data_IF_666048698154
#
_entry.id   IF_666048698154
#
_cell.length_a   1.000
_cell.length_b   1.000
_cell.length_c   1.000
_cell.angle_alpha   90.00
_cell.angle_beta   90.00
_cell.angle_gamma   90.00
#
_symmetry.space_group_name_H-M   'P 1'
#
loop_
_entity.id
_entity.type
_entity.pdbx_description
1 polymer ?
#
# COMPACT_ATOMS: atom_id res chain seq x y z
N UNK A 1 -14.80 32.87 -35.63
CA UNK A 1 -13.11 32.72 -35.08
C UNK A 1 -12.67 33.15 -33.58
N UNK A 2 -12.38 34.50 -33.79
CA UNK A 2 -12.27 35.36 -32.91
C UNK A 2 -12.79 35.57 -31.30
N UNK A 3 -14.02 35.24 -30.90
CA UNK A 3 -14.48 34.77 -29.73
C UNK A 3 -13.94 33.58 -28.98
N UNK A 4 -13.53 32.35 -30.12
CA UNK A 4 -13.28 31.38 -29.48
C UNK A 4 -11.74 31.52 -29.15
N UNK A 5 -10.51 32.08 -29.78
CA UNK A 5 -9.32 32.34 -29.23
C UNK A 5 -9.13 33.09 -27.96
N UNK A 6 -9.96 34.40 -27.84
CA UNK A 6 -10.44 35.07 -26.30
C UNK A 6 -10.96 34.39 -25.20
N UNK A 7 -11.69 34.06 -25.38
CA UNK A 7 -12.08 32.46 -24.17
C UNK A 7 -11.24 31.42 -24.11
N UNK A 8 -10.03 31.28 -24.82
CA UNK A 8 -9.33 30.39 -24.61
C UNK A 8 -8.14 30.99 -23.81
N UNK A 9 -7.68 31.92 -24.05
CA UNK A 9 -6.74 33.25 -23.22
C UNK A 9 -7.35 33.72 -21.83
N UNK A 10 -8.65 33.62 -22.12
CA UNK A 10 -9.19 33.91 -20.41
C UNK A 10 -9.41 32.97 -19.72
N UNK A 11 -9.78 31.43 -20.41
CA UNK A 11 -9.66 30.40 -19.08
C UNK A 11 -8.27 30.06 -18.87
N UNK A 12 -7.12 30.03 -19.80
CA UNK A 12 -5.86 29.76 -18.96
C UNK A 12 -5.19 30.89 -18.44
N UNK A 13 -5.92 32.36 -18.49
CA UNK A 13 -4.94 33.34 -17.64
C UNK A 13 -5.67 33.23 -16.37
N UNK A 14 -6.95 32.60 -16.20
CA UNK A 14 -7.60 32.49 -14.51
C UNK A 14 -7.01 31.21 -14.20
N UNK A 15 -6.51 29.86 -14.75
CA UNK A 15 -6.00 29.07 -14.02
C UNK A 15 -4.40 29.36 -13.82
N UNK A 16 -3.67 29.99 -14.49
CA UNK A 16 -2.26 30.56 -13.71
C UNK A 16 -2.84 31.69 -12.07
N UNK A 17 -3.94 32.20 -12.59
CA UNK A 17 -4.22 32.79 -11.72
C UNK A 17 -4.84 32.34 -9.95
N UNK A 18 -5.42 30.79 -10.55
CA UNK A 18 -5.62 30.63 -9.47
C UNK A 18 -4.91 29.16 -9.09
N UNK A 19 -3.66 29.12 -9.51
CA UNK A 19 -2.74 28.28 -9.18
C UNK A 19 -1.57 29.59 -8.50
N UNK A 20 -0.87 30.58 -8.78
CA UNK A 20 -0.53 31.42 -8.22
C UNK A 20 -1.41 31.88 -6.63
N UNK A 21 -2.81 31.79 -6.58
CA UNK A 21 -2.77 31.68 -5.50
C UNK A 21 -2.56 30.61 -4.30
N UNK A 22 -3.09 29.82 -5.06
CA UNK A 22 -2.38 28.20 -4.54
C UNK A 22 -1.17 27.90 -3.92
N UNK A 23 -0.42 29.00 -5.14
CA UNK A 23 1.27 29.21 -4.18
C UNK A 23 1.78 30.19 -3.13
N UNK A 24 0.97 31.25 -3.26
CA UNK A 24 1.07 32.48 -2.05
C UNK A 24 0.18 31.62 -0.85
N UNK A 25 -0.67 30.64 -0.70
CA UNK A 25 -1.48 30.35 0.56
C UNK A 25 -0.46 30.62 1.15
N UNK A 26 0.47 31.20 2.69
CA UNK A 26 1.12 30.61 4.23
C UNK A 26 0.90 28.77 3.89
N UNK A 27 1.79 28.37 3.75
CA UNK A 27 2.06 27.06 4.33
C UNK A 27 2.01 26.79 5.43
N UNK A 28 0.70 26.74 6.28
CA UNK A 28 1.37 27.07 7.55
C UNK A 28 2.19 26.44 8.47
N UNK A 29 3.11 27.37 8.50
CA UNK A 29 4.33 26.69 9.39
C UNK A 29 3.97 26.84 10.93
N UNK A 30 2.64 27.19 11.14
CA UNK A 30 1.91 26.88 13.28
C UNK A 30 1.85 25.49 13.45
N UNK A 31 2.19 24.28 12.72
CA UNK A 31 2.15 23.47 12.79
C UNK A 31 3.91 23.27 13.45
N UNK A 32 4.66 23.82 13.24
CA UNK A 32 6.06 23.15 13.74
C UNK A 32 6.49 23.11 14.36
N UNK A 33 5.92 24.41 14.95
CA UNK A 33 6.62 24.94 16.39
C UNK A 33 6.76 24.01 17.72
N UNK A 34 5.34 23.00 17.58
CA UNK A 34 5.79 22.00 18.38
C UNK A 34 5.97 20.62 18.54
N UNK A 35 6.05 20.34 17.41
CA UNK A 35 6.96 19.30 17.08
C UNK A 35 8.59 19.18 17.78
N UNK A 36 9.03 19.83 17.59
CA UNK A 36 10.40 19.76 18.57
C UNK A 36 10.35 20.13 19.76
N UNK A 37 9.44 20.36 20.59
CA UNK A 37 9.61 20.29 22.28
C UNK A 37 9.95 18.72 23.35
N UNK A 38 9.93 17.63 22.37
CA UNK A 38 9.30 16.80 22.52
C UNK A 38 9.92 15.51 21.53
N UNK A 39 10.27 14.80 21.55
CA UNK A 39 11.51 13.54 20.99
C UNK A 39 11.23 11.89 21.89
N UNK A 40 10.60 11.09 21.29
CA UNK A 40 9.84 9.62 21.74
C UNK A 40 10.76 8.60 20.76
N UNK A 41 11.45 8.07 20.99
CA UNK A 41 12.63 6.50 20.75
C UNK A 41 11.83 5.78 21.32
N UNK A 42 11.93 4.59 20.00
CA UNK A 42 11.41 2.94 20.26
C UNK A 42 13.24 2.75 20.03
N UNK A 43 13.82 1.87 21.20
CA UNK A 43 15.17 0.82 21.12
C UNK A 43 14.75 -0.19 21.17
N UNK A 44 13.88 -0.97 21.18
CA UNK A 44 13.19 -2.53 20.81
C UNK A 44 13.16 -2.07 19.42
N UNK A 45 13.81 -3.30 18.82
CA UNK A 45 12.98 -3.94 16.95
C UNK A 45 11.90 -3.65 16.99
N UNK A 46 11.72 -3.56 15.49
CA UNK A 46 10.30 -3.59 15.13
C UNK A 46 9.50 -4.52 15.22
N UNK A 47 10.64 -5.76 14.12
CA UNK A 47 10.12 -7.27 14.61
C UNK A 47 10.91 -8.05 15.61
N UNK A 48 9.95 -8.88 16.18
CA UNK A 48 10.49 -9.80 17.05
C UNK A 48 10.20 -11.43 16.94
N UNK A 49 10.72 -12.48 17.22
CA UNK A 49 10.31 -13.89 17.19
C UNK A 49 9.50 -13.90 18.82
N UNK A 50 9.98 -13.55 19.68
CA UNK A 50 9.05 -13.87 21.01
C UNK A 50 7.90 -13.06 21.44
N UNK A 51 6.63 -13.95 21.90
CA UNK A 51 5.84 -13.38 21.96
C UNK A 51 5.46 -11.80 23.28
N UNK A 52 6.66 -12.77 24.35
CA UNK A 52 6.76 -12.25 25.88
C UNK A 52 7.88 -11.26 25.45
N UNK A 53 7.84 -9.81 25.74
CA UNK A 53 9.00 -8.50 25.67
C UNK A 53 9.01 -7.20 26.62
N UNK A 54 10.43 -6.62 25.81
CA UNK A 54 10.08 -5.47 27.05
C UNK A 54 10.12 -4.57 25.74
N UNK A 55 9.47 -3.50 25.72
CA UNK A 55 9.43 -2.50 24.99
C UNK A 55 10.34 -1.09 25.70
N UNK A 56 11.59 -1.05 24.81
CA UNK A 56 12.29 -0.10 25.44
C UNK A 56 12.30 1.61 24.96
N UNK A 57 11.31 2.21 25.11
CA UNK A 57 11.76 3.81 25.18
C UNK A 57 12.33 4.70 25.91
N UNK A 58 12.66 5.51 24.69
CA UNK A 58 13.64 6.82 25.34
C UNK A 58 12.69 8.07 25.04
N UNK A 59 12.38 8.81 25.81
CA UNK A 59 11.37 9.85 25.95
C UNK A 59 12.92 11.24 26.00
N UNK A 60 12.90 12.34 25.15
CA UNK A 60 13.94 13.16 25.23
C UNK A 60 13.24 14.70 25.26
N UNK A 61 13.42 15.38 25.99
CA UNK A 61 12.33 16.78 26.03
C UNK A 61 12.98 18.15 26.11
N UNK A 62 12.77 19.26 25.74
CA UNK A 62 13.82 20.31 26.40
C UNK A 62 13.20 20.88 27.94
N UNK A 63 11.81 20.89 27.93
CA UNK A 63 11.27 21.07 29.37
C UNK A 63 10.97 19.91 30.10
N UNK A 64 10.71 20.18 31.49
CA UNK A 64 10.34 18.74 31.99
C UNK A 64 9.13 18.05 32.18
N UNK A 65 9.33 16.79 32.33
CA UNK A 65 8.10 15.77 31.91
C UNK A 65 7.16 16.09 32.71
N UNK A 66 5.63 16.08 32.64
CA UNK A 66 4.67 16.08 33.24
C UNK A 66 3.92 15.14 33.61
N UNK A 67 3.88 14.52 32.27
CA UNK A 67 3.17 13.08 32.25
C UNK A 67 3.71 12.62 30.83
N UNK A 68 3.32 10.81 31.22
CA UNK A 68 3.83 9.93 30.33
C UNK A 68 2.58 8.96 30.63
N UNK A 69 2.42 8.59 29.20
CA UNK A 69 1.35 7.30 29.37
C UNK A 69 1.19 6.59 28.00
N UNK A 70 1.57 5.30 28.18
CA UNK A 70 1.44 4.26 27.46
C UNK A 70 0.78 3.25 27.41
N UNK A 71 -0.32 3.19 26.25
CA UNK A 71 -1.77 2.23 26.37
C UNK A 71 -2.84 2.96 26.99
N UNK A 72 -2.55 4.20 27.56
CA UNK A 72 -3.65 4.68 28.69
C UNK A 72 -3.05 4.33 29.86
N UNK A 73 -1.83 3.76 30.06
CA UNK A 73 -1.60 3.81 31.60
C UNK A 73 -0.14 4.30 31.87
N UNK A 74 -0.82 5.16 32.99
CA UNK A 74 0.59 6.54 33.62
C UNK A 74 1.71 5.52 33.89
N UNK A 75 3.16 6.05 33.29
CA UNK A 75 4.26 5.47 33.76
C UNK A 75 5.07 6.28 34.20
N UNK A 76 6.05 5.79 35.62
CA UNK A 76 6.85 6.24 36.49
C UNK A 76 8.15 6.73 35.65
N UNK A 77 8.44 7.82 36.14
CA UNK A 77 9.74 8.40 35.98
C UNK A 77 10.33 9.21 36.69
N UNK A 78 11.73 9.82 36.60
CA UNK A 78 12.37 10.46 37.90
C UNK A 78 11.60 12.04 37.69
N UNK A 79 11.22 12.76 38.91
CA UNK A 79 10.85 13.79 39.23
C UNK A 79 12.16 15.05 38.40
N UNK A 80 10.92 15.91 37.66
CA UNK A 80 11.62 17.13 36.85
C UNK A 80 12.73 16.58 35.94
N UNK A 81 12.73 14.96 35.37
CA UNK A 81 13.53 14.69 34.43
C UNK A 81 13.16 15.67 33.01
N UNK A 82 13.90 15.54 32.23
CA UNK A 82 13.88 15.97 30.46
C UNK A 82 14.39 14.97 29.98
N UNK A 83 14.54 13.52 30.50
CA UNK A 83 14.89 12.62 29.80
C UNK A 83 14.58 10.86 30.64
N UNK A 84 13.59 10.19 30.09
CA UNK A 84 12.91 9.53 30.12
C UNK A 84 13.28 7.71 30.03
N UNK A 85 13.79 6.73 30.52
CA UNK A 85 14.12 5.54 29.69
C UNK A 85 12.87 4.79 30.45
N UNK A 86 11.94 3.87 29.48
CA UNK A 86 10.95 3.34 29.71
C UNK A 86 11.36 1.59 29.42
N UNK A 87 10.99 1.03 30.80
CA UNK A 87 10.73 -0.28 30.15
C UNK A 87 9.23 -1.30 30.71
N UNK A 88 8.61 -1.15 29.24
CA UNK A 88 7.57 -1.41 28.95
C UNK A 88 7.04 -3.19 28.72
N UNK A 89 6.47 -3.94 29.69
CA UNK A 89 6.32 -5.64 29.35
C UNK A 89 5.00 -5.46 28.73
N UNK A 90 5.45 -6.36 27.69
CA UNK A 90 4.31 -6.59 27.05
C UNK A 90 4.01 -8.42 26.36
N UNK A 91 2.75 -8.54 26.08
CA UNK A 91 2.92 -10.12 25.25
C UNK A 91 1.84 -9.58 24.17
N UNK A 92 2.59 -10.08 22.90
CA UNK A 92 2.16 -9.43 21.82
C UNK A 92 1.26 -10.99 21.62
N UNK A 93 0.24 -10.21 20.56
CA UNK A 93 -0.68 -10.61 19.09
C UNK A 93 -0.43 -11.22 17.88
N UNK A 94 0.05 -12.51 17.59
CA UNK A 94 0.67 -12.69 15.88
C UNK A 94 0.27 -11.27 14.91
N UNK A 95 1.36 -10.88 14.33
CA UNK A 95 1.36 -9.46 13.25
C UNK A 95 1.36 -8.30 14.37
N UNK A 96 1.10 -7.61 13.73
CA UNK A 96 1.11 -6.13 13.93
C UNK A 96 0.68 -5.38 15.50
N UNK A 97 1.51 -4.74 15.81
CA UNK A 97 0.81 -4.47 17.87
C UNK A 97 1.42 -2.89 17.94
N UNK A 98 1.08 -2.12 18.54
CA UNK A 98 1.00 -0.78 18.27
C UNK A 98 0.68 -0.23 20.14
N UNK A 99 1.92 0.30 19.99
CA UNK A 99 2.21 0.67 21.55
C UNK A 99 1.60 2.60 21.65
N UNK A 100 0.73 3.01 22.14
CA UNK A 100 -0.13 4.86 21.61
C UNK A 100 0.96 5.10 23.17
N UNK A 101 1.78 6.15 22.79
CA UNK A 101 2.74 7.01 23.59
C UNK A 101 2.22 8.45 23.68
N UNK A 102 2.09 8.93 24.65
CA UNK A 102 1.57 10.11 25.08
C UNK A 102 2.51 10.84 26.15
N UNK A 103 2.85 11.66 25.66
CA UNK A 103 4.22 12.73 26.66
C UNK A 103 3.69 14.16 26.29
N UNK A 104 3.17 14.22 27.80
CA UNK A 104 3.25 16.40 28.01
C UNK A 104 4.23 16.88 29.30
N UNK A 105 4.64 17.54 28.45
CA UNK A 105 5.48 18.84 29.37
C UNK A 105 4.94 20.24 29.34
N UNK A 106 4.91 21.14 29.77
CA UNK A 106 4.56 22.49 30.07
C UNK A 106 4.49 23.42 29.39
N UNK A 107 5.34 23.07 28.38
CA UNK A 107 5.24 23.74 26.79
C UNK A 107 4.94 23.02 25.58
N UNK A 108 4.21 21.88 25.79
CA UNK A 108 3.87 20.87 24.73
C UNK A 108 3.44 19.63 25.07
N UNK A 109 2.97 18.89 24.04
CA UNK A 109 2.62 17.46 23.82
C UNK A 109 2.75 16.68 23.00
N UNK A 110 3.38 16.12 23.02
CA UNK A 110 3.35 14.75 21.90
C UNK A 110 2.97 13.88 22.16
N UNK A 111 2.46 12.53 20.90
CA UNK A 111 1.77 11.29 20.79
C UNK A 111 2.62 10.74 19.67
N UNK A 112 2.81 9.59 19.92
CA UNK A 112 3.89 8.74 18.81
C UNK A 112 3.25 7.37 19.12
N UNK A 113 2.80 7.11 17.70
CA UNK A 113 2.41 4.84 17.62
C UNK A 113 3.59 4.66 17.04
N UNK A 114 4.17 3.85 18.73
CA UNK A 114 5.40 2.61 18.18
C UNK A 114 4.57 1.65 17.55
N UNK A 115 4.86 0.98 16.72
CA UNK A 115 4.62 -0.93 16.01
C UNK A 115 5.54 -1.54 16.45
N UNK A 116 5.38 -2.93 16.50
CA UNK A 116 5.86 -3.94 16.85
C UNK A 116 5.66 -5.31 16.22
N UNK A 117 5.86 -6.10 15.55
CA UNK A 117 5.51 -7.05 14.52
C UNK A 117 6.01 -8.35 15.28
N UNK A 118 5.19 -9.03 15.96
CA UNK A 118 5.24 -10.26 16.31
C UNK A 118 5.11 -11.66 15.07
N UNK A 119 6.37 -11.66 14.32
CA UNK A 119 6.88 -12.62 13.10
C UNK A 119 6.41 -14.09 13.71
N UNK A 120 5.08 -15.08 13.71
CA UNK A 120 5.17 -15.90 14.09
C UNK A 120 5.43 -16.73 12.57
N UNK A 121 6.17 -18.20 12.82
CA UNK A 121 6.23 -19.18 11.79
C UNK A 121 5.18 -19.11 10.63
N UNK A 122 3.90 -19.25 10.88
CA UNK A 122 2.97 -19.49 10.64
C UNK A 122 2.32 -18.13 9.88
N UNK A 123 2.92 -16.84 9.99
CA UNK A 123 2.62 -16.08 9.53
C UNK A 123 3.82 -15.86 8.28
N UNK A 124 4.89 -16.33 8.50
CA UNK A 124 6.26 -15.75 7.70
C UNK A 124 5.61 -16.87 6.37
N UNK A 125 5.65 -17.92 6.51
CA UNK A 125 4.62 -19.45 6.03
C UNK A 125 3.96 -18.51 4.92
N UNK A 126 2.48 -17.86 5.71
CA UNK A 126 1.60 -17.54 4.62
C UNK A 126 2.21 -16.10 3.87
N UNK A 127 2.87 -15.72 4.13
CA UNK A 127 3.52 -14.51 3.38
C UNK A 127 4.70 -15.13 2.51
N UNK A 128 5.15 -16.17 2.76
CA UNK A 128 6.11 -16.77 1.73
C UNK A 128 5.02 -17.47 0.47
N UNK A 129 3.79 -18.23 1.06
CA UNK A 129 3.00 -18.62 0.36
C UNK A 129 2.14 -17.95 -1.13
N UNK A 130 1.99 -16.57 -0.26
CA UNK A 130 0.99 -15.79 -1.19
C UNK A 130 0.10 -16.21 -1.17
N UNK A 131 -0.91 -15.58 -2.34
CA UNK A 131 -2.28 -15.40 -2.11
C UNK A 131 -2.60 -17.27 -2.86
N UNK A 132 -3.41 -18.18 -2.10
CA UNK A 132 -4.00 -19.10 -2.67
C UNK A 132 -4.77 -18.91 -4.42
N UNK A 133 -5.10 -17.98 -4.56
CA UNK A 133 -5.97 -17.55 -5.43
C UNK A 133 -5.09 -17.22 -6.70
N UNK A 134 -5.01 -17.28 -7.38
CA UNK A 134 -4.41 -16.59 -8.88
C UNK A 134 -4.80 -16.63 -10.28
N UNK A 135 -4.71 -15.67 -10.66
CA UNK A 135 -5.84 -15.73 -12.24
C UNK A 135 -4.85 -14.89 -12.98
N UNK A 136 -4.04 -15.58 -13.73
CA UNK A 136 -3.09 -14.96 -15.35
C UNK A 136 -3.91 -14.74 -16.09
N UNK A 137 -3.48 -13.78 -16.93
CA UNK A 137 -4.78 -13.15 -17.97
C UNK A 137 -3.93 -12.92 -19.25
N UNK A 138 -3.85 -13.72 -20.52
CA UNK A 138 -2.97 -13.50 -21.49
C UNK A 138 -4.14 -12.85 -22.79
N UNK A 139 -3.61 -11.85 -23.29
CA UNK A 139 -3.93 -11.18 -24.56
C UNK A 139 -3.61 -11.39 -25.26
N UNK A 140 -4.00 -12.07 -26.88
CA UNK A 140 -3.51 -12.07 -28.09
C UNK A 140 -4.27 -11.23 -28.79
N UNK A 141 -3.09 -10.44 -30.20
CA UNK A 141 -3.67 -9.98 -31.38
C UNK A 141 -2.82 -10.40 -32.34
N UNK A 142 -3.50 -11.05 -33.40
CA UNK A 142 -2.58 -11.22 -34.81
C UNK A 142 -3.59 -10.70 -35.93
N UNK A 143 -2.93 -10.34 -36.62
CA UNK A 143 -3.40 -10.19 -38.53
C UNK A 143 -2.69 -11.03 -38.87
N UNK A 144 -3.83 -12.30 -39.61
CA UNK A 144 -3.85 -13.37 -40.85
C UNK A 144 -3.90 -12.41 -41.86
N UNK A 145 -3.13 -12.74 -42.81
CA UNK A 145 -3.42 -12.17 -44.03
C UNK A 145 -3.97 -13.59 -44.84
N UNK A 146 -4.12 -14.70 -44.54
CA UNK A 146 -5.07 -15.81 -45.24
C UNK A 146 -5.65 -16.52 -43.59
N UNK A 147 -7.13 -15.80 -43.48
CA UNK A 147 -7.56 -16.40 -42.03
C UNK A 147 -8.42 -17.73 -42.29
N UNK A 148 -9.12 -17.73 -44.15
CA UNK A 148 -9.61 -18.78 -44.39
C UNK A 148 -8.91 -20.20 -45.07
N UNK A 149 -7.58 -19.95 -44.47
CA UNK A 149 -6.56 -20.85 -45.03
C UNK A 149 -6.56 -21.30 -47.11
N UNK A 150 -6.63 -20.27 -47.50
CA UNK A 150 -6.85 -20.78 -49.04
C UNK A 150 -5.37 -21.07 -49.58
N UNK A 151 -5.72 -21.48 -50.61
CA UNK A 151 -4.15 -21.86 -51.51
C UNK A 151 -3.94 -20.32 -52.44
N UNK A 152 -2.13 -20.32 -51.93
CA UNK A 152 -1.60 -19.66 -52.73
C UNK A 152 -1.96 -18.58 -53.68
N UNK A 153 -2.71 -19.40 -55.05
CA UNK A 153 -3.35 -19.03 -55.88
C UNK A 153 -4.92 -18.68 -56.38
N UNK A 154 -5.13 -18.18 -54.84
CA UNK A 154 -6.84 -18.22 -54.57
C UNK A 154 -6.71 -16.50 -54.09
N UNK A 155 -8.18 -16.38 -53.83
CA UNK A 155 -8.11 -14.42 -52.79
C UNK A 155 -8.14 -15.19 -51.71
N UNK A 156 -7.15 -14.20 -51.14
CA UNK A 156 -6.43 -14.46 -49.92
C UNK A 156 -7.18 -13.91 -48.91
N UNK A 157 -8.17 -13.56 -47.87
CA UNK A 157 -9.22 -12.76 -46.66
C UNK A 157 -8.16 -12.54 -45.62
N UNK A 158 -7.43 -11.15 -45.17
CA UNK A 158 -6.95 -10.58 -44.28
C UNK A 158 -8.18 -10.23 -42.94
N UNK A 159 -7.33 -10.80 -41.74
CA UNK A 159 -8.63 -10.52 -40.74
C UNK A 159 -7.79 -10.22 -39.59
N UNK A 160 -8.15 -9.54 -38.63
CA UNK A 160 -7.71 -9.29 -37.41
C UNK A 160 -7.97 -10.13 -36.63
N UNK A 161 -7.86 -11.07 -35.29
CA UNK A 161 -8.25 -11.70 -34.93
C UNK A 161 -7.38 -11.57 -33.52
N UNK A 162 -8.43 -11.28 -32.23
CA UNK A 162 -7.77 -11.51 -30.54
C UNK A 162 -8.29 -12.34 -29.82
N UNK A 163 -7.56 -12.85 -29.01
CA UNK A 163 -7.66 -14.34 -27.99
C UNK A 163 -7.09 -13.39 -26.62
N UNK A 164 -8.42 -14.02 -25.88
CA UNK A 164 -7.79 -14.02 -24.78
C UNK A 164 -7.82 -15.51 -23.70
N UNK A 165 -6.75 -15.36 -22.64
CA UNK A 165 -6.51 -16.61 -21.90
C UNK A 165 -6.67 -16.58 -20.68
N UNK A 166 -7.42 -17.06 -20.11
CA UNK A 166 -7.81 -16.97 -18.22
C UNK A 166 -7.09 -18.15 -18.05
N UNK A 167 -6.14 -18.09 -17.29
CA UNK A 167 -5.69 -19.29 -16.14
C UNK A 167 -6.12 -19.14 -14.70
N UNK A 168 -6.76 -19.44 -14.50
CA UNK A 168 -7.21 -19.55 -12.59
C UNK A 168 -6.59 -20.74 -12.11
N UNK A 169 -5.76 -20.20 -11.08
CA UNK A 169 -5.18 -21.30 -10.15
C UNK A 169 -5.79 -21.08 -8.95
N UNK A 170 -6.13 -22.25 -7.88
CA UNK A 170 -6.29 -22.35 -6.29
C UNK A 170 -5.30 -22.90 -5.80
N UNK A 171 -4.53 -22.85 -4.65
CA UNK A 171 -3.68 -23.65 -4.29
C UNK A 171 -4.43 -23.95 -2.44
N UNK A 172 -4.57 -25.58 -2.49
CA UNK A 172 -5.18 -26.53 -1.26
C UNK A 172 -3.74 -27.08 -0.71
N UNK A 173 -3.24 -25.76 0.68
CA UNK A 173 -2.83 -26.52 1.33
C UNK A 173 -3.05 -27.00 2.72
N UNK A 174 -2.15 -28.66 2.31
CA UNK A 174 -2.92 -29.80 2.82
C UNK A 174 -1.98 -30.03 4.31
N UNK A 175 -0.54 -30.10 3.93
CA UNK A 175 -0.03 -29.84 5.07
C UNK A 175 1.22 -28.79 5.05
N UNK A 176 1.88 -28.73 6.16
CA UNK A 176 2.50 -28.07 6.43
C UNK A 176 3.85 -27.63 5.18
N UNK A 177 4.33 -28.29 4.62
CA UNK A 177 4.84 -28.34 3.25
C UNK A 177 4.38 -29.51 2.00
N UNK A 178 3.09 -29.54 1.79
CA UNK A 178 2.46 -30.09 0.91
C UNK A 178 1.39 -29.45 0.41
N UNK A 179 1.23 -29.03 -1.17
CA UNK A 179 -0.04 -28.28 -1.79
C UNK A 179 -0.24 -28.91 -2.84
N UNK A 180 -1.45 -28.66 -3.13
CA UNK A 180 -2.72 -29.46 -4.31
C UNK A 180 -2.42 -27.87 -5.18
N UNK A 181 -2.61 -28.20 -6.03
CA UNK A 181 -3.52 -26.56 -7.00
C UNK A 181 -4.05 -27.37 -7.96
N UNK A 182 -5.79 -26.84 -8.41
CA UNK A 182 -6.67 -26.55 -9.10
C UNK A 182 -6.21 -25.78 -10.25
N UNK A 183 -6.02 -26.21 -11.73
CA UNK A 183 -5.65 -25.12 -12.83
C UNK A 183 -6.72 -25.38 -13.67
N UNK A 184 -7.52 -24.23 -14.20
CA UNK A 184 -7.94 -23.96 -15.12
C UNK A 184 -7.49 -23.40 -16.38
N UNK A 185 -7.85 -23.36 -18.03
CA UNK A 185 -7.55 -22.74 -18.58
C UNK A 185 -8.85 -22.31 -19.55
N UNK A 186 -9.40 -21.00 -19.86
CA UNK A 186 -10.59 -20.51 -20.11
C UNK A 186 -9.67 -20.00 -21.45
N UNK A 187 -10.55 -20.06 -22.86
CA UNK A 187 -10.12 -19.41 -23.92
C UNK A 187 -11.05 -19.05 -25.23
N UNK A 188 -11.15 -17.44 -24.89
CA UNK A 188 -12.27 -17.06 -25.94
C UNK A 188 -11.42 -16.38 -27.19
N UNK A 189 -11.46 -16.81 -28.76
CA UNK A 189 -11.06 -16.00 -29.39
C UNK A 189 -12.16 -15.30 -30.16
N UNK A 190 -11.86 -14.16 -30.49
CA UNK A 190 -12.38 -13.14 -31.67
C UNK A 190 -12.32 -12.85 -32.54
N UNK A 191 -12.52 -12.83 -33.27
CA UNK A 191 -12.30 -12.56 -35.17
C UNK A 191 -12.93 -11.18 -35.53
N UNK A 192 -12.37 -9.96 -36.28
CA UNK A 192 -12.43 -8.85 -36.20
C UNK A 192 -12.32 -8.61 -37.81
N UNK A 193 -13.52 -9.30 -38.26
CA UNK A 193 -14.13 -8.76 -39.56
C UNK A 193 -15.60 -9.01 -39.78
N UNK A 194 -16.04 -7.88 -41.03
CA UNK A 194 -17.32 -7.96 -41.32
C UNK A 194 -17.84 -9.42 -41.92
N UNK A 195 -17.49 -10.08 -42.05
CA UNK A 195 -18.34 -11.33 -42.79
C UNK A 195 -18.65 -12.44 -41.95
N UNK A 196 -17.69 -12.54 -40.93
CA UNK A 196 -17.31 -13.36 -39.89
C UNK A 196 -17.38 -12.85 -38.22
N UNK A 197 -17.53 -11.34 -38.17
CA UNK A 197 -18.20 -11.01 -36.93
C UNK A 197 -19.27 -11.48 -36.60
N UNK A 198 -19.80 -12.73 -36.89
CA UNK A 198 -21.33 -13.70 -36.87
C UNK A 198 -20.93 -14.96 -36.58
N UNK A 199 -19.85 -15.54 -37.08
CA UNK A 199 -19.22 -17.15 -36.80
C UNK A 199 -19.23 -17.52 -35.56
N UNK A 200 -20.30 -17.98 -34.83
CA UNK A 200 -19.87 -18.19 -33.44
C UNK A 200 -19.46 -19.11 -33.37
N UNK A 201 -18.00 -19.59 -33.00
CA UNK A 201 -17.41 -21.04 -32.60
C UNK A 201 -18.27 -22.17 -32.08
#
# INVERSE_FOLDING_TARGET
>A
MLKRLQNLKSTLSMIIFVLFILLCLPQSAAAAKNEAEILIFSLSPEKVEEQKGVLKLQISTFSPIEKIIVNGKPQKFPKAASLAWLKIPYMLKPGINTFKVYVKTKFGEAKKIIRTIYETPELLKKAKLGDPFQLITILGGVTKDNIDKVNDNSSKSKAFSTSTLFVPSYRFDIFDDSSIFLRGVLMGDQHHNGEYASKKV
#
